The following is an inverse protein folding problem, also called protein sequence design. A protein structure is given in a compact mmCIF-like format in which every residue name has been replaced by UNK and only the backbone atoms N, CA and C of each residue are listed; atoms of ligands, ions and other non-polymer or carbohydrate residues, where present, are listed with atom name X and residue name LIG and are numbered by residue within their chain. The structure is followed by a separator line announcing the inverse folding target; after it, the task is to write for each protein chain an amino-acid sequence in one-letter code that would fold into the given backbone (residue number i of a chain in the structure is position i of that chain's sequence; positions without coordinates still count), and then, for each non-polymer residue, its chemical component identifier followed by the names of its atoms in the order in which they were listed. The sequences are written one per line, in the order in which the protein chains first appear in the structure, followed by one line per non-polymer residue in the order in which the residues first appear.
data_IF_665771794895
#
_entry.id   IF_665771794895
#
_cell.length_a   1.000
_cell.length_b   1.000
_cell.length_c   1.000
_cell.angle_alpha   90.00
_cell.angle_beta   90.00
_cell.angle_gamma   90.00
#
_symmetry.space_group_name_H-M   'P 1'
#
loop_
_entity.id
_entity.type
_entity.pdbx_description
1 polymer ?
#
# COMPACT_ATOMS: atom_id res chain seq x y z
N UNK A 1 -19.77 -3.88 -23.76
CA UNK A 1 -19.91 -3.69 -25.08
C UNK A 1 -19.74 -2.17 -25.21
N UNK A 2 -18.63 -1.39 -26.48
CA UNK A 2 -18.27 -0.30 -27.01
C UNK A 2 -19.08 0.74 -26.58
N UNK A 3 -20.53 0.47 -26.22
CA UNK A 3 -21.59 1.51 -26.05
C UNK A 3 -21.37 2.00 -24.54
N UNK A 4 -20.85 1.13 -23.68
CA UNK A 4 -20.98 1.67 -22.04
C UNK A 4 -19.54 1.99 -21.46
N UNK A 5 -18.47 2.12 -22.88
CA UNK A 5 -17.54 2.50 -22.47
C UNK A 5 -17.45 4.23 -23.03
N UNK A 6 -18.27 4.28 -23.89
CA UNK A 6 -18.37 6.22 -24.36
C UNK A 6 -19.02 6.68 -23.02
N UNK A 7 -20.43 5.99 -22.30
CA UNK A 7 -20.41 6.72 -21.30
C UNK A 7 -20.16 7.48 -20.40
N UNK A 8 -18.89 6.11 -19.78
CA UNK A 8 -18.24 6.33 -18.68
C UNK A 8 -17.02 6.89 -19.15
N UNK A 9 -16.84 7.93 -20.19
CA UNK A 9 -15.92 8.89 -20.55
C UNK A 9 -16.23 10.25 -20.98
N UNK A 10 -17.56 10.45 -20.72
CA UNK A 10 -17.92 11.86 -20.34
C UNK A 10 -17.64 12.33 -19.37
N UNK A 11 -17.25 12.08 -18.21
CA UNK A 11 -17.09 12.85 -16.79
C UNK A 11 -15.22 12.98 -16.86
N UNK A 12 -14.74 12.39 -17.64
CA UNK A 12 -13.06 12.53 -17.36
C UNK A 12 -12.25 13.28 -18.67
N UNK A 13 -11.16 14.29 -18.13
CA UNK A 13 -10.43 14.32 -19.33
C UNK A 13 -9.77 13.24 -19.62
N UNK A 14 -10.04 12.70 -20.64
CA UNK A 14 -9.03 11.60 -21.44
C UNK A 14 -8.18 12.39 -22.80
N UNK A 15 -6.60 12.05 -22.47
CA UNK A 15 -5.76 12.48 -23.50
C UNK A 15 -5.40 11.20 -23.95
N UNK A 16 -5.42 11.26 -25.59
CA UNK A 16 -4.64 9.43 -25.99
C UNK A 16 -3.33 9.89 -26.21
N UNK A 17 -2.98 9.14 -26.08
CA UNK A 17 -1.09 8.86 -25.97
C UNK A 17 -0.84 8.97 -27.47
N UNK A 18 0.08 9.26 -28.39
CA UNK A 18 0.61 9.16 -29.68
C UNK A 18 1.22 7.47 -29.52
N UNK A 19 0.89 6.81 -30.78
CA UNK A 19 1.10 5.14 -30.75
C UNK A 19 2.54 5.18 -30.55
N UNK A 20 3.65 6.00 -30.48
CA UNK A 20 5.10 5.92 -30.39
C UNK A 20 5.58 5.75 -28.90
N UNK A 21 4.45 6.38 -28.09
CA UNK A 21 4.33 5.76 -26.78
C UNK A 21 4.68 4.24 -26.39
N UNK A 22 4.07 3.20 -27.34
CA UNK A 22 3.81 2.29 -27.01
C UNK A 22 4.68 1.38 -27.80
N UNK A 23 5.66 1.93 -28.16
CA UNK A 23 6.49 0.89 -28.48
C UNK A 23 7.14 0.00 -27.59
N UNK A 24 7.72 -1.31 -27.93
CA UNK A 24 7.91 -2.32 -26.78
C UNK A 24 9.21 -2.14 -26.43
N UNK A 25 10.59 -1.91 -27.45
CA UNK A 25 11.71 -1.42 -27.46
C UNK A 25 12.07 -0.49 -26.58
N UNK A 26 11.49 0.87 -26.80
CA UNK A 26 11.06 1.87 -25.74
C UNK A 26 10.99 1.76 -24.09
N UNK A 27 9.63 0.71 -24.10
CA UNK A 27 9.65 0.61 -22.50
C UNK A 27 10.22 -0.11 -22.05
N UNK A 28 10.80 -1.09 -22.60
CA UNK A 28 11.81 -2.03 -22.08
C UNK A 28 13.28 -1.16 -22.11
N UNK A 29 13.40 -0.13 -22.70
CA UNK A 29 15.11 0.54 -22.60
C UNK A 29 14.32 1.47 -20.90
N UNK A 30 13.27 1.88 -20.91
CA UNK A 30 12.73 2.29 -19.78
C UNK A 30 12.64 2.36 -18.39
N UNK A 31 12.37 0.71 -18.65
CA UNK A 31 12.16 -0.05 -16.84
C UNK A 31 13.81 -0.43 -16.99
N UNK A 32 14.16 -1.14 -18.02
CA UNK A 32 16.14 -1.27 -17.78
C UNK A 32 16.44 -0.10 -16.87
N UNK A 33 16.64 0.83 -17.67
CA UNK A 33 17.02 2.50 -16.83
C UNK A 33 16.30 2.64 -15.30
N UNK A 34 14.97 2.43 -15.20
CA UNK A 34 14.41 2.91 -14.05
C UNK A 34 14.81 1.74 -12.99
N UNK A 35 15.14 0.74 -13.12
CA UNK A 35 15.42 -0.33 -12.10
C UNK A 35 16.42 -0.92 -12.07
N UNK A 36 17.74 -0.17 -13.18
CA UNK A 36 19.27 -0.50 -13.02
C UNK A 36 19.88 -1.86 -13.36
N UNK A 37 19.22 -2.42 -14.12
CA UNK A 37 19.14 -3.69 -14.35
C UNK A 37 19.60 -3.56 -16.03
N UNK A 38 20.08 -5.34 -16.62
CA UNK A 38 20.18 -5.51 -17.45
C UNK A 38 19.25 -6.42 -18.09
N UNK A 39 18.53 -6.57 -17.42
CA UNK A 39 17.21 -7.65 -18.22
C UNK A 39 15.80 -7.70 -17.06
N UNK A 40 14.39 -7.70 -17.63
CA UNK A 40 13.35 -7.95 -16.79
C UNK A 40 13.04 -8.84 -16.50
N UNK A 41 13.61 -10.14 -16.22
CA UNK A 41 13.41 -11.74 -15.93
C UNK A 41 13.46 -11.68 -14.30
N UNK A 42 13.79 -10.81 -13.71
CA UNK A 42 13.87 -10.61 -12.46
C UNK A 42 12.30 -10.30 -11.42
N UNK A 43 11.77 -9.52 -12.54
CA UNK A 43 10.72 -9.02 -12.10
C UNK A 43 9.39 -10.25 -12.83
N UNK A 44 9.83 -11.41 -13.71
CA UNK A 44 8.71 -12.15 -13.92
C UNK A 44 7.87 -11.50 -15.52
N UNK A 45 8.38 -10.60 -15.78
CA UNK A 45 7.65 -9.80 -16.96
C UNK A 45 8.37 -9.91 -18.61
N UNK A 46 9.28 -10.30 -18.51
CA UNK A 46 10.25 -10.50 -19.59
C UNK A 46 9.64 -11.23 -20.89
N UNK A 47 8.81 -12.37 -20.47
CA UNK A 47 7.92 -13.26 -21.71
C UNK A 47 6.95 -12.28 -22.01
N UNK A 48 6.63 -10.81 -21.84
CA UNK A 48 5.71 -10.39 -21.65
C UNK A 48 5.50 -9.21 -22.53
N UNK A 49 4.95 -9.08 -23.67
CA UNK A 49 5.32 -7.62 -24.65
C UNK A 49 4.29 -6.55 -24.07
N UNK A 50 3.33 -7.12 -23.96
CA UNK A 50 1.65 -6.41 -22.89
C UNK A 50 2.62 -5.73 -22.02
N UNK A 51 2.76 -6.73 -21.07
CA UNK A 51 3.25 -6.34 -19.34
C UNK A 51 4.86 -5.28 -19.95
N UNK A 52 5.45 -5.39 -20.73
CA UNK A 52 6.49 -4.81 -20.50
C UNK A 52 6.16 -3.08 -21.17
N UNK A 53 5.79 -3.24 -22.26
CA UNK A 53 5.20 -1.69 -22.99
C UNK A 53 4.18 -1.16 -22.24
N UNK A 54 2.89 -1.79 -21.07
CA UNK A 54 2.10 -1.23 -20.48
C UNK A 54 2.79 -0.35 -19.26
N UNK A 55 3.50 -1.67 -18.55
CA UNK A 55 4.52 -0.49 -17.52
C UNK A 55 5.70 0.38 -17.79
N UNK A 56 6.33 0.26 -18.89
CA UNK A 56 7.05 1.68 -19.85
C UNK A 56 6.40 2.30 -19.94
N UNK A 57 4.98 2.68 -20.46
CA UNK A 57 4.43 3.36 -20.68
C UNK A 57 3.72 4.28 -19.62
N UNK A 58 3.71 3.50 -18.19
CA UNK A 58 2.97 4.20 -17.15
C UNK A 58 4.33 4.75 -16.25
N UNK A 59 5.66 4.16 -16.17
CA UNK A 59 6.77 4.47 -15.98
C UNK A 59 7.26 6.46 -16.81
N UNK A 60 7.06 6.00 -18.14
CA UNK A 60 7.49 7.12 -18.92
C UNK A 60 6.30 8.41 -18.24
N UNK A 61 5.18 8.05 -18.25
CA UNK A 61 4.21 8.97 -18.19
C UNK A 61 4.55 9.43 -16.79
N UNK A 62 4.22 9.03 -15.52
CA UNK A 62 4.75 9.42 -13.95
C UNK A 62 5.75 10.12 -13.98
N UNK A 63 7.13 9.72 -15.16
CA UNK A 63 8.26 10.42 -15.05
C UNK A 63 7.81 12.09 -15.51
N UNK A 64 7.07 11.99 -16.59
CA UNK A 64 6.89 12.87 -17.59
C UNK A 64 5.99 14.00 -16.73
N UNK A 65 4.50 13.44 -16.01
CA UNK A 65 4.23 14.33 -15.06
C UNK A 65 4.79 14.89 -13.60
N UNK A 66 5.33 14.33 -12.50
CA UNK A 66 6.43 14.42 -11.46
C UNK A 66 7.07 15.56 -11.92
N UNK A 67 7.83 15.35 -13.26
CA UNK A 67 9.29 16.17 -13.64
C UNK A 67 10.42 15.49 -12.62
N UNK A 68 10.28 14.39 -11.84
CA UNK A 68 11.63 13.87 -11.25
C UNK A 68 11.97 12.56 -11.85
N UNK A 69 13.01 11.91 -11.50
CA UNK A 69 13.30 10.57 -11.54
C UNK A 69 12.50 9.78 -10.36
N UNK A 70 11.61 8.69 -10.73
CA UNK A 70 11.13 8.09 -10.10
C UNK A 70 11.52 6.62 -9.03
N UNK A 71 13.06 7.76 -8.37
CA UNK A 71 13.81 6.78 -7.60
C UNK A 71 13.19 5.63 -6.48
N UNK A 72 11.71 6.28 -6.03
CA UNK A 72 11.08 5.42 -5.05
C UNK A 72 10.43 3.90 -5.75
N UNK A 73 10.37 3.93 -7.09
CA UNK A 73 10.08 2.90 -7.49
C UNK A 73 10.89 1.52 -8.04
N UNK A 74 11.45 1.04 -7.05
CA UNK A 74 12.29 -0.15 -7.18
C UNK A 74 12.11 -1.44 -7.48
N UNK A 75 11.02 -1.64 -7.57
CA UNK A 75 10.49 -3.30 -8.11
C UNK A 75 8.96 -3.00 -8.74
N UNK A 76 9.36 -3.74 -9.96
CA UNK A 76 7.62 -3.99 -10.21
C UNK A 76 7.47 -5.58 -9.94
N UNK A 77 6.11 -6.12 -10.01
CA UNK A 77 5.16 -7.29 -9.46
C UNK A 77 4.34 -7.66 -10.17
N UNK A 78 4.65 -9.07 -11.37
CA UNK A 78 3.24 -9.35 -11.44
C UNK A 78 2.32 -10.05 -11.01
N UNK A 79 1.35 -9.23 -10.84
CA UNK A 79 -0.18 -10.12 -10.28
C UNK A 79 -0.63 -10.96 -11.29
N UNK A 80 -0.74 -12.52 -10.86
CA UNK A 80 -1.27 -13.64 -11.63
C UNK A 80 -3.06 -13.40 -11.18
N UNK A 81 -3.56 -13.84 -12.19
CA UNK A 81 -5.40 -14.10 -11.65
C UNK A 81 -5.37 -15.38 -10.94
N UNK A 82 -4.48 -15.88 -10.46
CA UNK A 82 -4.30 -17.08 -9.54
C UNK A 82 -4.72 -16.61 -8.39
N UNK A 83 -3.94 -15.90 -7.89
CA UNK A 83 -3.65 -15.41 -6.14
C UNK A 83 -4.59 -14.85 -5.67
N UNK A 84 -5.79 -14.39 -6.62
CA UNK A 84 -7.22 -13.96 -6.10
C UNK A 84 -8.16 -14.80 -6.85
N UNK A 85 -9.42 -14.74 -5.86
CA UNK A 85 -10.78 -14.68 -6.91
C UNK A 85 -11.18 -13.46 -7.40
N UNK A 86 -11.39 -14.36 -8.68
CA UNK A 86 -11.71 -12.96 -9.49
C UNK A 86 -13.32 -12.59 -9.31
N UNK A 87 -13.08 -11.43 -8.72
CA UNK A 87 -14.67 -10.75 -8.73
C UNK A 87 -14.81 -9.79 -9.64
N UNK A 88 -15.88 -9.80 -10.50
CA UNK A 88 -15.91 -8.96 -11.70
C UNK A 88 -16.76 -7.55 -11.48
N UNK A 89 -16.48 -6.53 -11.66
CA UNK A 89 -16.89 -5.37 -11.45
C UNK A 89 -18.35 -5.61 -11.40
N UNK A 90 -19.51 -6.18 -11.87
CA UNK A 90 -20.95 -6.32 -11.45
C UNK A 90 -21.12 -6.86 -10.18
N UNK A 91 -20.58 -8.36 -9.77
CA UNK A 91 -20.14 -8.85 -8.37
C UNK A 91 -19.94 -7.86 -7.40
N UNK A 92 -18.70 -6.89 -7.70
CA UNK A 92 -18.26 -6.33 -6.60
C UNK A 92 -19.26 -5.23 -6.40
N UNK A 93 -19.72 -4.63 -7.39
CA UNK A 93 -21.31 -3.92 -7.26
C UNK A 93 -22.38 -4.39 -6.15
N UNK A 94 -22.91 -5.63 -6.60
CA UNK A 94 -23.71 -5.93 -6.38
C UNK A 94 -23.67 -6.10 -4.94
N UNK A 95 -22.84 -6.53 -4.22
CA UNK A 95 -22.17 -7.25 -3.11
C UNK A 95 -21.96 -5.92 -2.27
N UNK A 96 -22.07 -4.55 -2.43
CA UNK A 96 -22.02 -3.39 -1.76
C UNK A 96 -20.63 -3.58 -1.00
N UNK A 97 -19.35 -3.87 -1.62
CA UNK A 97 -18.12 -4.51 -0.86
C UNK A 97 -17.59 -2.87 -0.63
N UNK A 98 -17.48 -2.05 -0.97
CA UNK A 98 -16.91 -0.75 -0.58
C UNK A 98 -17.45 0.68 -0.99
N UNK A 99 -18.78 0.02 -1.91
CA UNK A 99 -19.59 1.45 -2.34
C UNK A 99 -21.00 0.69 -2.54
N UNK A 100 -21.70 1.41 -1.99
CA UNK A 100 -23.69 1.06 -2.22
C UNK A 100 -23.81 0.72 -3.64
N UNK A 101 -24.90 0.35 -3.92
CA UNK A 101 -25.51 0.66 -5.52
C UNK A 101 -26.08 2.13 -5.86
N UNK A 102 -26.43 3.03 -5.24
CA UNK A 102 -26.61 4.49 -5.15
C UNK A 102 -25.26 5.39 -4.86
N UNK A 103 -23.90 4.53 -4.57
CA UNK A 103 -22.52 4.89 -4.89
C UNK A 103 -21.72 5.40 -3.36
N UNK A 104 -22.98 5.98 -2.10
CA UNK A 104 -22.32 5.66 -1.05
C UNK A 104 -21.56 4.88 -0.27
N UNK A 105 -20.15 5.16 0.20
CA UNK A 105 -19.08 4.66 1.30
C UNK A 105 -19.92 4.16 2.80
N UNK A 106 -21.10 4.84 2.98
CA UNK A 106 -21.29 4.29 4.20
C UNK A 106 -22.22 3.19 4.33
N UNK A 107 -22.95 1.91 5.16
CA UNK A 107 -23.69 0.60 4.48
C UNK A 107 -23.00 0.03 3.93
N UNK A 108 -21.71 -0.12 4.24
CA UNK A 108 -20.81 -0.96 3.25
C UNK A 108 -20.18 -2.39 3.73
N UNK A 109 -20.30 -3.57 3.34
CA UNK A 109 -19.36 -4.39 4.08
C UNK A 109 -18.47 -4.17 4.65
N UNK A 110 -17.44 -2.95 3.67
CA UNK A 110 -16.36 -2.24 4.47
C UNK A 110 -16.61 -1.57 5.24
N UNK A 111 -17.46 -0.48 5.50
CA UNK A 111 -17.96 0.07 6.35
C UNK A 111 -18.18 -0.60 8.08
N UNK A 112 -19.07 -1.29 7.74
CA UNK A 112 -19.11 -2.30 8.75
C UNK A 112 -17.89 -2.80 9.47
N UNK A 113 -17.11 -3.14 8.89
CA UNK A 113 -15.62 -4.19 8.96
C UNK A 113 -14.80 -2.88 9.51
N UNK A 114 -14.45 -1.86 9.08
CA UNK A 114 -13.41 -1.21 9.23
C UNK A 114 -13.22 -0.67 10.57
N UNK A 115 -12.44 -1.13 11.69
CA UNK A 115 -12.19 -0.41 12.91
C UNK A 115 -10.71 -0.55 12.65
N UNK A 116 -10.35 -0.32 11.97
CA UNK A 116 -8.53 -0.39 11.72
C UNK A 116 -8.36 1.09 12.61
N UNK A 117 -6.89 0.74 12.94
CA UNK A 117 -6.37 2.28 13.53
C UNK A 117 -5.52 2.89 12.38
N UNK A 118 -5.48 2.10 11.64
CA UNK A 118 -4.42 3.21 10.85
C UNK A 118 -5.27 2.98 9.41
N UNK A 119 -4.43 4.35 8.74
CA UNK A 119 -4.97 4.75 7.59
C UNK A 119 -4.75 3.04 5.90
N UNK A 120 -3.27 2.86 6.73
CA UNK A 120 -2.67 1.67 5.69
C UNK A 120 -3.68 0.25 6.22
N UNK A 121 -3.83 0.01 7.31
CA UNK A 121 -4.86 -1.28 7.73
C UNK A 121 -6.40 -1.06 6.89
N UNK A 122 -6.67 -0.29 6.91
CA UNK A 122 -8.00 0.47 6.21
C UNK A 122 -7.77 0.03 4.66
N UNK A 123 -6.88 0.11 3.95
CA UNK A 123 -6.50 0.19 2.85
C UNK A 123 -6.14 -1.39 2.90
N UNK A 124 -5.63 -1.74 3.24
CA UNK A 124 -5.45 -3.16 3.05
C UNK A 124 -6.32 -4.26 3.66
N UNK A 125 -7.81 -3.88 4.30
CA UNK A 125 -8.87 -4.22 4.83
C UNK A 125 -9.82 -4.15 3.44
N UNK A 126 -9.72 -3.29 2.61
CA UNK A 126 -10.23 -2.78 1.22
C UNK A 126 -9.96 -3.58 0.13
N UNK A 127 -8.57 -3.73 0.24
CA UNK A 127 -7.76 -4.63 -0.40
C UNK A 127 -8.34 -6.68 -0.60
N UNK A 128 -8.36 -6.65 1.06
CA UNK A 128 -8.40 -8.15 0.83
C UNK A 128 -10.44 -8.53 0.35
N UNK A 129 -10.96 -7.74 0.79
CA UNK A 129 -12.47 -7.78 0.75
C UNK A 129 -12.71 -7.12 -1.24
N UNK A 130 -12.13 -6.68 -1.49
CA UNK A 130 -12.51 -6.52 -3.06
C UNK A 130 -11.26 -7.36 -3.90
N UNK A 131 -10.34 -8.17 -3.12
CA UNK A 131 -9.40 -8.92 -4.11
C UNK A 131 -9.41 -10.30 -3.32
N UNK A 132 -10.35 -10.89 -2.64
CA UNK A 132 -9.88 -11.96 -1.51
C UNK A 132 -8.79 -12.74 -2.26
N UNK A 133 -8.42 -13.60 -1.10
CA UNK A 133 -7.09 -14.19 -1.59
C UNK A 133 -7.54 -15.96 -2.03
N UNK A 134 -7.07 -16.76 -2.75
CA UNK A 134 -7.88 -17.95 -3.38
C UNK A 134 -7.35 -19.39 -3.01
N UNK A 135 -6.04 -19.02 -2.11
CA UNK A 135 -5.51 -19.94 -1.41
C UNK A 135 -6.24 -20.08 -0.12
N UNK A 136 -6.86 -21.51 0.24
CA UNK A 136 -7.90 -21.91 1.38
C UNK A 136 -6.54 -21.68 2.70
N UNK A 137 -4.94 -21.89 2.60
CA UNK A 137 -4.33 -22.18 3.81
C UNK A 137 -4.24 -20.63 4.02
N UNK A 138 -3.85 -19.66 3.47
CA UNK A 138 -3.64 -18.56 3.82
C UNK A 138 -4.66 -17.71 4.62
N UNK A 139 -6.39 -17.99 4.09
CA UNK A 139 -7.66 -17.79 4.72
C UNK A 139 -7.05 -18.03 6.08
N UNK A 140 -6.97 -19.26 6.29
CA UNK A 140 -6.81 -20.17 7.48
C UNK A 140 -6.08 -19.61 8.21
N UNK A 141 -4.33 -19.44 8.12
CA UNK A 141 -3.65 -19.13 8.84
C UNK A 141 -4.71 -17.65 9.21
N UNK A 142 -4.75 -16.45 8.44
CA UNK A 142 -5.49 -15.39 9.03
C UNK A 142 -6.32 -15.29 10.13
N UNK A 143 -7.31 -16.46 9.91
CA UNK A 143 -7.99 -17.03 10.79
C UNK A 143 -7.59 -17.31 11.87
N UNK A 144 -6.99 -18.06 12.03
CA UNK A 144 -5.95 -18.72 13.41
C UNK A 144 -5.63 -17.59 13.95
N UNK A 145 -4.85 -16.50 13.29
CA UNK A 145 -4.33 -15.22 14.02
C UNK A 145 -5.12 -14.43 14.42
N UNK A 146 -6.22 -14.31 13.84
CA UNK A 146 -7.27 -13.43 14.65
C UNK A 146 -7.95 -14.29 15.77
N UNK A 147 -8.28 -15.74 16.34
CA UNK A 147 -8.59 -16.41 16.97
C UNK A 147 -7.38 -16.37 18.55
N UNK A 148 -6.11 -16.36 18.11
CA UNK A 148 -5.26 -16.14 18.97
C UNK A 148 -5.11 -14.98 19.56
N UNK A 149 -5.11 -13.91 18.50
CA UNK A 149 -5.65 -12.70 18.84
C UNK A 149 -6.65 -11.96 20.15
N UNK A 150 -7.74 -12.97 19.90
CA UNK A 150 -8.81 -12.49 20.58
C UNK A 150 -8.74 -13.52 22.28
N UNK A 151 -8.14 -14.50 21.95
CA UNK A 151 -7.51 -15.33 22.87
C UNK A 151 -6.96 -14.09 23.82
N UNK A 152 -5.56 -13.32 23.43
CA UNK A 152 -5.04 -12.57 23.99
C UNK A 152 -5.17 -11.09 24.06
N UNK A 153 -6.57 -11.07 24.54
CA UNK A 153 -7.28 -9.48 25.00
C UNK A 153 -5.79 -8.36 25.02
N UNK A 154 -5.44 -8.78 26.60
CA UNK A 154 -4.37 -8.03 27.22
C UNK A 154 -3.46 -7.14 26.25
N UNK A 155 -2.80 -8.24 25.00
CA UNK A 155 -2.08 -8.11 23.75
C UNK A 155 -2.35 -7.03 23.03
N UNK A 156 -3.74 -7.51 22.48
CA UNK A 156 -4.55 -7.17 21.20
C UNK A 156 -4.96 -5.54 21.64
N UNK A 157 -5.36 -5.28 22.52
CA UNK A 157 -5.27 -3.66 23.17
C UNK A 157 -4.36 -2.98 23.57
N UNK A 158 -3.50 -3.50 23.82
CA UNK A 158 -1.68 -3.10 23.74
C UNK A 158 -1.07 -2.66 22.01
N UNK A 159 -1.46 -3.94 21.62
CA UNK A 159 -0.80 -3.41 20.14
C UNK A 159 -2.12 -2.61 19.47
N UNK A 160 -3.02 -2.16 19.91
CA UNK A 160 -4.33 -1.40 19.38
C UNK A 160 -3.68 -0.09 19.62
N UNK A 161 -3.48 0.14 21.23
CA UNK A 161 -2.94 1.80 21.51
C UNK A 161 -1.82 1.88 20.79
N UNK A 162 -0.54 1.34 20.62
CA UNK A 162 0.89 1.58 19.82
C UNK A 162 0.21 2.09 18.54
N UNK A 163 -0.77 1.34 17.49
CA UNK A 163 -1.01 1.55 16.59
C UNK A 163 -1.80 2.92 16.26
N UNK A 164 -2.65 3.37 17.08
CA UNK A 164 -2.91 4.90 16.62
C UNK A 164 -2.06 5.84 16.77
N UNK A 165 -1.10 5.59 17.05
CA UNK A 165 0.41 6.56 17.63
C UNK A 165 1.04 6.05 15.97
N UNK A 166 0.74 4.99 15.17
CA UNK A 166 1.43 5.23 13.46
C UNK A 166 0.68 5.93 12.90
N UNK A 167 1.42 7.20 11.97
CA UNK A 167 1.24 7.51 10.76
C UNK A 167 1.13 6.80 9.59
N UNK A 168 0.84 7.29 8.61
CA UNK A 168 0.68 6.79 7.20
C UNK A 168 2.12 6.82 6.14
N UNK A 169 2.74 5.56 6.96
CA UNK A 169 4.23 5.59 6.61
C UNK A 169 4.37 5.80 4.74
N UNK A 170 3.62 4.68 4.34
CA UNK A 170 3.12 4.42 2.56
C UNK A 170 3.16 5.95 1.98
N UNK A 171 2.28 7.17 2.35
CA UNK A 171 2.19 8.29 2.07
C UNK A 171 3.47 9.27 2.43
N UNK A 172 4.28 8.70 3.30
CA UNK A 172 5.32 9.59 4.34
C UNK A 172 6.63 9.03 3.16
N UNK A 173 6.49 8.16 2.91
CA UNK A 173 7.29 7.41 1.65
C UNK A 173 7.62 7.82 1.01
N UNK A 174 6.08 7.90 0.22
CA UNK A 174 5.91 8.75 -1.10
C UNK A 174 6.32 10.11 -1.12
N UNK A 175 5.93 10.54 -0.17
CA UNK A 175 6.37 12.29 -0.03
C UNK A 175 7.59 12.80 -0.19
N UNK A 176 8.44 11.91 0.55
CA UNK A 176 9.76 11.58 0.71
C UNK A 176 10.18 11.77 -0.36
N UNK A 177 10.21 10.82 -1.28
CA UNK A 177 10.81 10.64 -2.99
C UNK A 177 10.15 11.29 -3.92
N UNK A 178 9.06 12.20 -3.75
CA UNK A 178 8.97 13.44 -4.16
C UNK A 178 9.61 14.47 -4.12
N UNK A 179 10.50 14.56 -2.40
CA UNK A 179 10.56 15.59 -2.45
C UNK A 179 9.62 16.80 -1.78
N UNK A 180 8.43 16.35 -1.37
CA UNK A 180 7.22 17.39 -0.60
C UNK A 180 7.05 17.15 0.72
N UNK A 181 7.82 16.38 1.07
CA UNK A 181 7.50 15.78 2.89
C UNK A 181 7.70 17.21 3.53
N UNK A 182 6.80 17.20 4.59
CA UNK A 182 7.08 18.41 5.61
C UNK A 182 7.65 17.86 6.82
N UNK A 183 8.52 18.71 7.36
CA UNK A 183 9.32 18.36 8.72
C UNK A 183 8.47 17.51 9.96
N UNK A 184 7.17 18.65 10.19
CA UNK A 184 6.22 17.52 10.89
C UNK A 184 5.79 16.11 10.32
N UNK A 185 5.88 15.41 9.21
CA UNK A 185 5.52 14.62 8.66
C UNK A 185 6.60 13.63 9.54
N UNK A 186 8.10 13.87 8.95
CA UNK A 186 8.96 13.17 9.42
C UNK A 186 9.40 13.21 10.78
N UNK A 187 9.10 14.22 11.35
CA UNK A 187 8.85 14.03 13.29
C UNK A 187 7.90 13.01 13.67
N UNK A 188 6.79 12.95 12.80
CA UNK A 188 5.55 12.04 13.08
C UNK A 188 6.34 10.44 13.10
N UNK A 189 6.58 10.38 12.11
CA UNK A 189 7.40 9.11 11.61
C UNK A 189 8.72 8.58 12.60
N UNK A 190 9.27 9.67 12.45
CA UNK A 190 10.29 9.44 14.21
C UNK A 190 9.52 9.45 15.54
N UNK A 191 8.85 10.01 15.58
CA UNK A 191 8.25 9.41 17.42
C UNK A 191 7.13 8.00 17.44
N UNK A 192 6.83 7.91 16.10
CA UNK A 192 6.43 6.36 15.97
C UNK A 192 6.80 5.36 15.54
N UNK A 193 8.54 5.03 15.40
CA UNK A 193 9.24 4.47 14.75
C UNK A 193 9.06 3.23 15.75
N UNK A 194 9.89 4.01 17.61
CA UNK A 194 10.27 2.83 18.57
C UNK A 194 8.91 2.06 18.69
N UNK A 195 7.77 2.40 18.65
CA UNK A 195 6.28 1.41 18.67
C UNK A 195 6.25 -0.07 18.00
N UNK A 196 7.11 0.18 16.73
CA UNK A 196 6.97 -1.13 16.06
C UNK A 196 7.46 -2.12 16.85
N UNK A 197 9.12 -1.65 17.50
CA UNK A 197 9.57 -3.35 18.68
C UNK A 197 8.10 -3.76 19.68
N UNK A 198 7.27 -2.68 20.35
CA UNK A 198 6.52 -2.98 21.24
C UNK A 198 5.38 -3.54 20.41
N UNK A 199 5.42 -3.58 18.83
CA UNK A 199 4.44 -4.32 19.03
C UNK A 199 4.74 -5.38 18.26
N UNK A 200 6.40 -5.42 17.52
CA UNK A 200 6.85 -7.14 17.23
C UNK A 200 7.00 -8.09 18.60
N UNK A 201 7.47 -7.08 19.83
CA UNK A 201 7.28 -8.09 20.63
C UNK A 201 5.92 -8.94 21.27
N UNK A 202 4.78 -7.77 21.51
CA UNK A 202 3.65 -8.37 21.46
C UNK A 202 3.66 -9.18 20.39
N UNK A 203 3.94 -9.25 19.52
CA UNK A 203 3.63 -10.93 18.62
C UNK A 203 4.03 -11.32 18.38
N UNK A 204 5.33 -11.11 18.61
CA UNK A 204 6.08 -12.51 18.97
C UNK A 204 5.81 -13.72 20.12
N UNK A 205 5.38 -13.32 21.19
CA UNK A 205 4.87 -14.17 22.07
C UNK A 205 3.93 -14.91 21.52
N UNK A 206 3.23 -14.43 20.57
CA UNK A 206 1.67 -15.38 20.45
C UNK A 206 2.00 -16.63 19.31
N UNK A 207 1.40 -17.08 19.81
CA UNK A 207 1.41 -18.53 18.97
C UNK A 207 0.87 -18.90 18.03
N UNK A 208 1.34 -17.94 16.66
CA UNK A 208 0.62 -18.15 15.24
C UNK A 208 1.58 -18.12 14.40
N UNK A 209 2.02 -18.62 13.31
CA UNK A 209 3.22 -18.94 12.49
C UNK A 209 2.91 -17.46 11.93
N UNK A 210 1.94 -16.78 11.63
CA UNK A 210 1.76 -15.70 10.54
C UNK A 210 2.17 -14.55 11.51
N UNK A 211 1.58 -14.57 13.14
CA UNK A 211 2.03 -12.89 13.72
C UNK A 211 3.52 -13.67 13.99
N UNK A 212 4.23 -14.39 14.09
CA UNK A 212 5.64 -14.16 14.20
C UNK A 212 6.47 -13.40 13.17
N UNK A 213 6.04 -14.19 12.17
CA UNK A 213 6.41 -13.54 10.89
C UNK A 213 6.43 -12.30 10.59
N UNK A 214 5.15 -12.12 10.85
CA UNK A 214 4.83 -10.33 11.19
C UNK A 214 6.24 -9.48 12.42
N UNK A 215 5.94 -10.31 12.94
CA UNK A 215 6.85 -9.59 14.11
C UNK A 215 8.64 -9.41 13.49
N UNK A 216 8.88 -10.60 12.25
CA UNK A 216 10.28 -10.79 12.55
C UNK A 216 10.55 -9.32 11.28
N UNK A 217 9.45 -8.74 10.32
CA UNK A 217 9.50 -8.25 9.86
C UNK A 217 9.26 -6.74 10.24
N UNK A 218 8.79 -6.97 11.44
CA UNK A 218 8.68 -5.17 12.34
C UNK A 218 10.11 -4.32 12.69
N UNK A 219 11.08 -5.18 12.86
CA UNK A 219 12.20 -4.41 13.25
C UNK A 219 12.50 -2.79 13.29
N UNK A 220 12.60 -2.27 14.13
CA UNK A 220 13.23 -0.66 14.17
C UNK A 220 14.05 -0.45 13.15
N UNK A 221 14.15 0.25 11.95
CA UNK A 221 15.29 0.41 11.27
C UNK A 221 15.96 1.60 11.75
N UNK A 222 16.99 1.26 12.06
CA UNK A 222 17.85 1.77 13.55
C UNK A 222 18.90 2.83 12.69
N UNK A 223 19.08 2.77 11.87
CA UNK A 223 19.84 3.71 10.95
C UNK A 223 18.80 4.66 10.43
N UNK A 224 17.64 4.74 9.95
CA UNK A 224 16.70 5.86 9.69
C UNK A 224 16.17 6.26 10.81
N UNK A 225 16.21 6.01 12.19
CA UNK A 225 15.99 6.59 13.33
C UNK A 225 16.94 7.26 13.96
N UNK A 226 17.73 6.98 13.99
CA UNK A 226 19.28 7.69 13.96
C UNK A 226 19.41 9.02 13.31
N UNK A 227 19.52 8.56 12.09
CA UNK A 227 18.90 9.74 10.92
C UNK A 227 18.18 10.93 11.33
N UNK A 228 17.25 10.34 11.49
CA UNK A 228 15.72 11.21 11.72
C UNK A 228 15.69 11.56 13.59
N UNK A 229 16.45 11.68 14.09
CA UNK A 229 16.82 12.11 15.47
C UNK A 229 18.22 12.97 15.15
N UNK A 230 18.75 12.63 14.21
CA UNK A 230 19.92 14.04 14.08
C UNK A 230 19.42 15.03 13.35
N UNK A 231 18.75 14.91 12.08
CA UNK A 231 18.34 15.53 11.81
C UNK A 231 17.06 16.66 12.22
N UNK A 232 16.18 16.00 12.88
CA UNK A 232 15.06 16.88 13.11
C UNK A 232 15.36 17.16 14.65
N UNK A 233 15.06 18.71 14.82
CA UNK A 233 15.21 19.39 16.86
C UNK A 233 13.94 18.68 17.05
N UNK A 234 13.63 18.18 18.42
CA UNK A 234 12.95 18.16 19.52
C UNK A 234 12.21 19.27 19.20
N UNK A 235 11.07 19.42 18.24
CA UNK A 235 10.32 20.69 18.48
C UNK A 235 9.13 19.97 19.78
N UNK A 236 9.89 21.11 21.19
CA UNK A 236 8.96 20.73 22.32
C UNK A 236 7.63 21.86 21.60
N UNK A 237 6.11 20.98 21.22
CA UNK A 237 4.96 21.77 21.08
C UNK A 237 4.86 22.72 22.03
N UNK A 238 5.38 23.64 22.43
CA UNK A 238 4.71 24.88 22.86
C UNK A 238 3.33 24.55 22.63
N UNK A 239 2.32 24.73 23.60
CA UNK A 239 0.73 24.73 23.89
C UNK A 239 0.95 26.35 24.06
N UNK A 240 0.34 27.06 22.77
CA UNK A 240 0.01 28.39 23.10
C UNK A 240 -1.42 28.08 23.37
N UNK A 241 -1.27 28.07 24.75
CA UNK A 241 -2.46 28.88 25.27
C UNK A 241 -3.15 30.23 25.05
N UNK A 242 -3.58 30.41 23.79
CA UNK A 242 -4.03 31.67 24.05
C UNK A 242 -5.34 32.20 24.89
N UNK A 243 -5.04 32.55 25.91
CA UNK A 243 -6.23 33.47 26.66
C UNK A 243 -7.20 34.08 26.53
#
# INVERSE_FOLDING_TARGET
SAASDVYKRQDRSVSALPDWHFDRIRAEKTLLKQFGTSTLEPFGIADSDILITAAGVVAEYARSTQGTDLTHITAITRETDNDHLGLDAASRRNLEIVRTLRGEQTNTLFSTMDHCRTAMGSRRLASWLTSPCREQAQAAKRSDAVEILLDSMEKLENINEFLKGIPDFERTATRIALGSVKPRELAALRDALPSLNVIAENLSDLDSELLKETAEELPLPEELYQLLCASLKKERLARIHIS
#
